data_IF_871480972760
#
_entry.id   IF_871480972760
#
_cell.length_a   1.000
_cell.length_b   1.000
_cell.length_c   1.000
_cell.angle_alpha   90.00
_cell.angle_beta   90.00
_cell.angle_gamma   90.00
#
_symmetry.space_group_name_H-M   'P 1'
#
loop_
_entity.id
_entity.type
_entity.pdbx_description
1 polymer ?
#
# COMPACT_ATOMS: atom_id res chain seq x y z
N UNK A 1 -32.37 -3.13 -9.24
CA UNK A 1 -31.73 -2.83 -8.22
C UNK A 1 -30.50 -3.39 -7.72
N UNK A 2 -30.45 -4.78 -8.02
CA UNK A 2 -28.92 -5.48 -7.58
C UNK A 2 -27.60 -4.86 -8.29
N UNK A 3 -27.83 -4.66 -9.42
CA UNK A 3 -26.55 -4.27 -10.76
C UNK A 3 -26.36 -2.65 -9.53
N UNK A 4 -27.34 -1.78 -9.26
CA UNK A 4 -27.42 -0.70 -8.83
C UNK A 4 -26.22 -0.17 -7.48
N UNK A 5 -27.05 -1.49 -6.29
CA UNK A 5 -26.30 -1.57 -5.50
C UNK A 5 -25.07 -1.99 -5.50
N UNK A 6 -24.68 -3.11 -6.42
CA UNK A 6 -23.19 -3.53 -6.63
C UNK A 6 -22.31 -2.22 -7.46
N UNK A 7 -22.74 -1.35 -8.17
CA UNK A 7 -22.32 -0.65 -8.77
C UNK A 7 -21.88 0.75 -7.30
N UNK A 8 -22.72 0.73 -6.55
CA UNK A 8 -22.35 1.62 -5.22
C UNK A 8 -21.46 1.20 -4.17
N UNK A 9 -21.97 -0.15 -3.97
CA UNK A 9 -20.31 -0.85 -3.43
C UNK A 9 -18.87 -1.09 -3.93
N UNK A 10 -19.29 -0.88 -5.37
CA UNK A 10 -18.07 -1.02 -5.93
C UNK A 10 -17.19 0.66 -6.02
N UNK A 11 -18.17 1.50 -6.04
CA UNK A 11 -17.58 2.97 -5.72
C UNK A 11 -17.27 3.63 -4.16
N UNK A 12 -17.93 2.57 -3.37
CA UNK A 12 -17.35 3.18 -1.89
C UNK A 12 -16.18 2.69 -1.42
N UNK A 13 -16.07 1.33 -2.11
CA UNK A 13 -14.58 -0.05 -2.02
C UNK A 13 -13.47 0.84 -2.71
N UNK A 14 -13.60 1.43 -3.88
CA UNK A 14 -12.81 2.45 -4.43
C UNK A 14 -12.23 3.82 -4.14
N UNK A 15 -13.55 4.15 -3.48
CA UNK A 15 -13.10 5.70 -2.54
C UNK A 15 -12.42 5.12 -1.19
N UNK A 16 -12.28 4.15 -0.58
CA UNK A 16 -12.07 4.07 0.34
C UNK A 16 -10.14 3.21 0.18
N UNK A 17 -9.72 2.59 -1.07
CA UNK A 17 -8.80 2.31 -1.38
C UNK A 17 -7.89 3.10 -1.77
N UNK A 18 -8.81 4.13 -2.47
CA UNK A 18 -7.81 5.77 -2.79
C UNK A 18 -7.15 6.56 -1.71
N UNK A 19 -8.06 6.54 -0.40
CA UNK A 19 -7.79 6.93 0.27
C UNK A 19 -7.04 6.36 1.60
N UNK A 20 -7.08 5.05 1.60
CA UNK A 20 -5.80 4.69 1.93
C UNK A 20 -4.50 4.59 1.48
N UNK A 21 -4.46 4.91 0.09
CA UNK A 21 -3.47 4.94 -0.61
C UNK A 21 -2.48 6.12 -0.52
N UNK A 22 -3.75 7.47 -0.09
CA UNK A 22 -3.19 8.81 0.44
C UNK A 22 -2.67 8.75 1.94
N UNK A 23 -3.61 7.72 3.09
CA UNK A 23 -2.86 7.97 4.31
C UNK A 23 -1.77 7.31 4.04
N UNK A 24 -1.42 5.84 3.72
CA UNK A 24 -0.50 5.37 3.24
C UNK A 24 1.01 6.14 2.75
N UNK A 25 0.55 6.59 1.61
CA UNK A 25 1.97 7.88 0.85
C UNK A 25 2.45 9.28 2.13
N UNK A 26 1.40 9.55 2.77
CA UNK A 26 1.35 10.40 3.83
C UNK A 26 1.97 10.22 5.08
N UNK A 27 2.27 9.01 5.18
CA UNK A 27 2.48 8.00 6.87
C UNK A 27 3.78 7.41 5.95
N UNK A 28 4.86 7.86 7.31
CA UNK A 28 6.15 7.30 7.12
C UNK A 28 6.26 5.82 8.07
N UNK A 29 5.64 5.43 8.77
CA UNK A 29 5.43 4.15 9.24
C UNK A 29 6.49 4.17 9.95
N UNK A 30 7.60 4.54 10.23
CA UNK A 30 8.93 4.64 10.70
C UNK A 30 8.60 3.53 12.26
N UNK A 31 7.81 3.86 13.44
CA UNK A 31 7.56 3.02 14.20
C UNK A 31 6.66 2.00 14.40
N UNK A 32 6.11 1.74 12.78
CA UNK A 32 5.37 0.00 12.89
C UNK A 32 6.14 -0.52 13.44
N UNK A 33 5.88 -1.92 14.25
CA UNK A 33 6.67 -3.12 14.62
C UNK A 33 7.01 -4.03 13.64
N UNK A 34 5.93 -3.87 12.44
CA UNK A 34 6.15 -4.73 11.40
C UNK A 34 7.28 -3.93 10.32
N UNK A 35 8.50 -4.49 10.32
CA UNK A 35 9.51 -3.88 9.73
C UNK A 35 10.00 -5.39 9.24
N UNK A 36 9.89 -5.70 7.77
CA UNK A 36 11.05 -6.75 7.18
C UNK A 36 12.05 -6.53 7.63
N UNK A 37 12.26 -7.72 7.91
CA UNK A 37 14.03 -7.97 9.07
C UNK A 37 15.16 -7.83 8.11
N UNK A 38 15.31 -6.59 8.19
CA UNK A 38 16.90 -6.44 6.97
C UNK A 38 17.97 -6.52 7.30
N UNK A 39 18.93 -7.03 7.31
CA UNK A 39 20.07 -7.32 7.88
C UNK A 39 20.90 -6.16 7.26
N UNK A 40 21.84 -5.59 7.76
CA UNK A 40 22.80 -4.69 7.54
C UNK A 40 24.00 -5.39 7.48
N UNK A 41 25.02 -5.29 6.55
CA UNK A 41 26.03 -6.45 6.05
C UNK A 41 27.26 -5.26 6.37
N UNK A 42 28.52 -5.52 7.10
CA UNK A 42 29.37 -4.74 6.83
C UNK A 42 30.96 -5.09 6.53
N UNK A 43 31.05 -4.57 5.66
CA UNK A 43 32.27 -5.21 4.99
C UNK A 43 33.82 -4.80 6.01
N UNK A 44 34.45 -5.53 5.72
CA UNK A 44 35.84 -5.15 6.28
C UNK A 44 36.73 -6.04 5.87
N UNK A 45 38.19 -5.24 6.12
CA UNK A 45 38.96 -5.35 5.00
C UNK A 45 39.98 -7.07 5.69
N UNK A 46 39.99 -6.70 7.11
CA UNK A 46 40.97 -8.13 7.91
C UNK A 46 40.08 -9.04 8.65
N UNK A 47 40.61 -10.40 9.24
CA UNK A 47 39.82 -11.09 10.07
C UNK A 47 39.96 -10.22 11.78
N UNK A 48 41.10 -9.85 11.81
CA UNK A 48 41.81 -9.15 13.36
C UNK A 48 40.67 -8.34 13.34
N UNK A 49 39.81 -7.39 12.07
CA UNK A 49 38.76 -6.35 12.69
C UNK A 49 37.46 -7.14 12.25
N UNK A 50 37.23 -8.32 11.93
CA UNK A 50 35.88 -9.21 12.55
C UNK A 50 35.39 -9.08 13.31
N UNK A 51 36.93 -9.72 14.12
CA UNK A 51 36.89 -10.53 15.67
C UNK A 51 36.54 -8.53 16.45
N UNK A 52 37.09 -8.34 16.14
CA UNK A 52 37.05 -6.58 17.13
C UNK A 52 35.88 -5.77 17.06
N UNK A 53 35.13 -6.04 16.10
CA UNK A 53 34.14 -5.16 15.31
C UNK A 53 32.75 -5.26 15.73
N UNK A 54 33.12 -3.72 16.08
CA UNK A 54 31.43 -2.91 17.22
C UNK A 54 30.59 -1.76 16.29
N UNK A 55 29.71 -2.27 16.22
CA UNK A 55 28.58 -1.38 15.59
C UNK A 55 28.66 -0.32 15.82
N UNK A 56 28.73 0.32 16.99
CA UNK A 56 28.23 1.82 18.26
C UNK A 56 29.60 2.46 17.24
N UNK A 57 30.63 1.86 17.45
CA UNK A 57 32.28 2.74 17.46
C UNK A 57 32.43 2.74 15.94
N UNK A 58 31.78 1.51 15.11
CA UNK A 58 31.94 1.69 13.61
C UNK A 58 31.10 3.35 12.87
N UNK A 59 29.60 3.15 13.85
CA UNK A 59 28.83 4.09 13.27
C UNK A 59 29.00 5.28 14.31
N UNK A 60 29.86 5.61 14.93
CA UNK A 60 30.05 6.56 15.74
C UNK A 60 28.55 7.07 16.56
N UNK A 61 27.62 6.42 17.08
CA UNK A 61 26.67 6.34 17.53
C UNK A 61 26.39 6.44 18.93
N UNK A 62 25.61 6.70 19.55
CA UNK A 62 24.79 6.43 21.19
C UNK A 62 24.91 4.97 20.84
N UNK A 63 25.12 3.96 21.60
CA UNK A 63 24.47 2.63 21.84
C UNK A 63 22.53 2.50 22.02
N UNK A 64 22.07 3.30 22.79
CA UNK A 64 21.09 3.58 22.56
C UNK A 64 20.31 4.42 21.24
N UNK A 65 20.80 4.20 19.91
CA UNK A 65 20.30 4.69 18.53
C UNK A 65 20.53 3.72 18.12
N UNK A 66 21.11 2.78 18.45
CA UNK A 66 21.71 1.69 17.20
C UNK A 66 20.48 0.64 16.83
N UNK A 67 19.28 0.19 18.11
CA UNK A 67 18.24 -0.22 17.68
C UNK A 67 17.83 0.52 16.77
N UNK A 68 17.52 1.54 16.20
CA UNK A 68 16.88 2.82 15.49
C UNK A 68 16.86 2.51 14.06
N UNK A 69 16.54 2.53 13.14
CA UNK A 69 16.81 2.09 11.87
C UNK A 69 17.04 3.02 10.84
N UNK A 70 16.03 4.33 11.29
CA UNK A 70 16.59 5.49 10.27
C UNK A 70 16.67 6.46 11.60
N UNK A 71 17.33 7.63 11.05
CA UNK A 71 17.78 9.05 11.79
C UNK A 71 18.54 8.33 12.79
N UNK A 72 19.69 7.79 12.89
CA UNK A 72 20.57 7.52 13.66
C UNK A 72 21.82 8.68 13.77
N UNK A 73 21.79 9.90 14.66
CA UNK A 73 22.86 10.51 14.35
C UNK A 73 24.13 10.08 15.27
N UNK A 74 25.84 10.78 14.52
CA UNK A 74 26.80 10.81 15.26
C UNK A 74 26.52 11.25 16.27
N UNK A 75 27.54 11.15 17.37
CA UNK A 75 28.12 11.93 18.35
C UNK A 75 27.88 13.16 18.19
N UNK A 76 29.19 13.60 17.10
CA UNK A 76 29.67 14.99 16.61
C UNK A 76 28.25 15.18 16.42
N UNK A 77 27.14 15.03 15.50
CA UNK A 77 26.17 15.55 15.08
C UNK A 77 24.89 16.06 16.11
N UNK A 78 25.17 14.83 17.18
CA UNK A 78 23.86 15.39 18.61
C UNK A 78 24.77 16.51 19.16
N UNK A 79 26.02 17.10 19.67
CA UNK A 79 26.46 18.23 19.99
C UNK A 79 25.89 18.96 19.01
N UNK A 80 26.18 18.96 17.66
CA UNK A 80 26.05 20.63 16.88
C UNK A 80 24.34 20.73 16.78
N UNK A 81 23.48 19.85 16.73
CA UNK A 81 21.97 20.05 16.65
C UNK A 81 21.24 20.44 17.96
N UNK A 82 20.80 21.60 18.12
CA UNK A 82 20.16 22.27 19.22
C UNK A 82 18.38 21.78 18.70
N UNK A 83 18.47 20.51 19.79
CA UNK A 83 16.51 20.23 19.59
C UNK A 83 15.84 21.76 20.58
N UNK A 84 14.76 22.42 19.61
CA UNK A 84 13.80 22.78 20.07
C UNK A 84 12.93 22.87 20.28
N UNK A 85 12.70 21.52 21.27
CA UNK A 85 10.66 21.20 21.18
C UNK A 85 10.11 21.06 22.89
N UNK A 86 9.11 21.53 22.83
CA UNK A 86 8.56 21.70 24.09
C UNK A 86 7.77 20.17 24.18
N UNK A 87 7.52 19.71 25.74
CA UNK A 87 7.47 17.94 25.67
C UNK A 87 5.99 18.49 25.78
N UNK A 88 5.29 19.30 25.49
CA UNK A 88 3.45 19.26 24.90
C UNK A 88 3.39 19.05 23.84
N UNK A 89 4.22 19.81 23.08
CA UNK A 89 4.51 19.84 21.75
C UNK A 89 4.60 18.29 21.00
N UNK A 90 5.77 17.87 21.36
CA UNK A 90 6.37 16.35 21.33
C UNK A 90 5.08 15.13 21.29
N UNK A 91 4.01 15.48 22.59
CA UNK A 91 3.48 14.88 23.17
C UNK A 91 1.82 15.03 22.01
N UNK A 92 1.78 15.92 21.73
CA UNK A 92 0.76 16.58 20.76
C UNK A 92 1.03 16.00 19.54
N UNK A 93 2.59 15.91 19.30
CA UNK A 93 2.80 15.17 17.58
C UNK A 93 2.39 13.50 17.43
N UNK A 94 2.78 13.34 18.97
CA UNK A 94 2.36 11.57 19.00
C UNK A 94 0.95 11.52 19.11
N UNK A 95 0.27 12.17 20.08
CA UNK A 95 -1.29 12.01 19.56
C UNK A 95 -1.77 12.12 18.52
N UNK A 96 -1.27 13.30 17.36
CA UNK A 96 -1.65 13.06 16.14
C UNK A 96 -1.09 12.29 15.07
N UNK A 97 -0.26 11.60 15.44
CA UNK A 97 0.49 10.08 14.83
C UNK A 97 -0.54 8.84 14.83
N UNK A 98 -0.53 8.85 16.21
CA UNK A 98 -1.35 7.86 16.28
C UNK A 98 -2.76 7.87 15.84
N UNK A 99 -3.38 8.68 16.05
CA UNK A 99 -4.75 8.78 15.57
C UNK A 99 -4.86 9.23 13.93
N UNK A 100 -3.84 9.31 13.08
CA UNK A 100 -3.68 8.50 11.61
C UNK A 100 -3.50 6.97 11.75
N UNK A 101 -2.60 6.27 12.55
CA UNK A 101 -2.23 4.96 12.30
C UNK A 101 -4.07 4.77 12.70
N UNK A 102 -4.59 5.23 13.94
CA UNK A 102 -6.11 4.25 13.66
C UNK A 102 -6.70 4.68 12.69
N UNK A 103 -7.11 5.83 12.34
CA UNK A 103 -7.61 5.94 11.34
C UNK A 103 -7.52 5.31 10.17
N UNK A 104 -6.30 5.00 9.47
CA UNK A 104 -5.59 4.08 8.56
C UNK A 104 -6.31 2.75 8.80
N UNK A 105 -6.00 2.47 9.92
CA UNK A 105 -6.68 0.33 10.42
C UNK A 105 -7.73 0.41 9.84
N UNK A 106 -8.52 1.39 10.92
CA UNK A 106 -9.79 1.19 10.59
C UNK A 106 -10.79 1.38 8.63
N UNK A 107 -10.04 2.38 8.24
CA UNK A 107 -10.23 1.91 6.43
C UNK A 107 -9.70 0.84 5.65
N UNK A 108 -8.70 0.14 6.39
CA UNK A 108 -8.62 -1.04 5.97
C UNK A 108 -9.14 -2.05 6.00
N UNK A 109 -9.43 -2.01 7.71
CA UNK A 109 -10.75 -3.08 7.82
C UNK A 109 -12.21 -2.86 7.22
N UNK A 110 -12.62 -1.42 7.21
CA UNK A 110 -13.54 -1.38 6.11
C UNK A 110 -13.42 -1.61 4.44
N UNK A 111 -12.33 -1.55 3.91
CA UNK A 111 -12.09 -1.74 2.74
C UNK A 111 -11.98 -3.66 2.86
N UNK A 112 -11.60 -4.28 3.28
CA UNK A 112 -11.92 -5.83 3.25
C UNK A 112 -13.04 -6.18 3.58
N UNK A 113 -13.89 -5.07 4.35
CA UNK A 113 -15.55 -5.56 4.54
C UNK A 113 -16.24 -5.20 2.91
N UNK A 114 -15.97 -3.85 2.78
CA UNK A 114 -16.49 -3.78 1.34
C UNK A 114 -16.56 -4.87 0.45
N UNK A 115 -14.84 -5.65 0.11
CA UNK A 115 -14.30 -6.27 -0.56
C UNK A 115 -15.17 -7.70 -0.65
N UNK A 116 -15.00 -7.89 0.68
CA UNK A 116 -16.26 -9.34 0.98
C UNK A 116 -17.63 -9.03 0.41
N UNK A 117 -18.41 -8.20 0.46
CA UNK A 117 -19.85 -8.32 0.27
C UNK A 117 -20.05 -7.72 -1.34
N UNK A 118 -19.13 -6.85 -2.12
CA UNK A 118 -18.80 -6.90 -3.29
C UNK A 118 -18.53 -8.16 -4.26
N UNK A 119 -17.44 -8.94 -3.80
CA UNK A 119 -17.11 -10.51 -4.15
C UNK A 119 -19.02 -11.22 -3.70
N UNK A 120 -19.65 -11.24 -2.57
CA UNK A 120 -20.61 -12.32 -2.31
C UNK A 120 -21.58 -11.28 -3.37
N UNK A 121 -22.00 -10.21 -3.41
CA UNK A 121 -22.69 -9.40 -4.70
C UNK A 121 -22.70 -10.12 -6.05
N UNK A 122 -21.28 -10.35 -6.21
CA UNK A 122 -21.07 -10.44 -7.84
C UNK A 122 -21.30 -12.12 -8.51
N UNK A 123 -20.62 -12.82 -6.87
CA UNK A 123 -21.14 -14.38 -7.12
C UNK A 123 -22.49 -14.62 -7.09
N UNK A 124 -23.44 -13.74 -6.49
CA UNK A 124 -24.88 -14.23 -6.10
C UNK A 124 -25.84 -13.77 -8.18
N UNK A 125 -25.19 -12.48 -8.64
CA UNK A 125 -25.46 -12.10 -9.95
C UNK A 125 -24.87 -13.22 -10.79
N UNK A 126 -23.73 -13.71 -10.70
CA UNK A 126 -23.57 -14.41 -11.39
C UNK A 126 -24.17 -16.05 -11.23
N UNK A 127 -24.39 -16.44 -10.68
CA UNK A 127 -25.69 -17.67 -10.11
C UNK A 127 -26.89 -17.27 -10.66
N UNK A 128 -27.39 -15.82 -10.45
CA UNK A 128 -28.49 -15.62 -11.33
C UNK A 128 -28.92 -15.13 -12.69
N UNK A 129 -27.88 -15.07 -12.91
CA UNK A 129 -27.64 -14.84 -14.74
C UNK A 129 -26.50 -16.07 -15.05
N UNK A 130 -26.91 -17.21 -15.06
CA UNK A 130 -25.40 -18.23 -15.23
C UNK A 130 -25.38 -17.54 -16.85
N UNK A 131 -24.01 -17.81 -16.90
CA UNK A 131 -23.76 -17.19 -18.56
C UNK A 131 -24.31 -18.44 -19.05
N UNK A 132 -25.34 -18.37 -19.98
CA UNK A 132 -25.10 -19.61 -21.17
C UNK A 132 -23.65 -19.89 -21.58
N UNK A 133 -22.87 -21.21 -21.08
CA UNK A 133 -22.02 -21.41 -22.12
C UNK A 133 -22.21 -20.91 -23.11
N UNK A 134 -22.00 -20.13 -24.03
CA UNK A 134 -21.98 -19.63 -25.13
C UNK A 134 -21.84 -21.21 -25.67
N UNK A 135 -22.84 -22.23 -26.17
CA UNK A 135 -22.44 -23.51 -27.10
C UNK A 135 -21.53 -23.29 -28.33
N UNK A 136 -20.32 -23.72 -27.97
CA UNK A 136 -19.70 -23.76 -28.72
C UNK A 136 -20.19 -24.64 -29.95
N UNK A 137 -21.69 -24.19 -30.81
CA UNK A 137 -22.18 -24.31 -31.75
C UNK A 137 -21.05 -23.74 -32.80
N UNK A 138 -20.51 -24.46 -33.89
CA UNK A 138 -19.05 -24.21 -34.54
C UNK A 138 -20.13 -22.97 -35.48
N UNK A 139 -19.76 -21.72 -35.05
CA UNK A 139 -20.27 -20.88 -35.88
C UNK A 139 -19.13 -21.32 -37.28
N UNK A 140 -20.16 -20.90 -38.43
CA UNK A 140 -18.92 -20.96 -39.38
C UNK A 140 -18.28 -19.92 -39.27
N UNK A 141 -16.88 -19.87 -40.25
CA UNK A 141 -15.97 -19.07 -40.04
C UNK A 141 -16.21 -17.47 -40.52
N UNK A 142 -17.55 -17.88 -41.58
CA UNK A 142 -18.29 -16.29 -42.20
C UNK A 142 -18.87 -15.58 -40.98
N UNK A 143 -19.56 -16.60 -40.15
CA UNK A 143 -20.43 -15.63 -39.21
C UNK A 143 -19.61 -14.95 -38.21
N UNK A 144 -18.58 -15.67 -37.81
CA UNK A 144 -17.47 -15.21 -36.84
C UNK A 144 -16.73 -13.87 -37.52
N UNK A 145 -16.45 -13.55 -38.57
CA UNK A 145 -15.99 -12.60 -39.37
C UNK A 145 -17.04 -11.33 -39.28
N UNK A 146 -18.01 -11.66 -39.19
CA UNK A 146 -19.16 -10.56 -39.49
C UNK A 146 -19.45 -10.08 -37.83
N UNK A 147 -19.15 -10.44 -37.04
CA UNK A 147 -19.53 -10.26 -35.73
C UNK A 147 -18.49 -9.48 -34.85
N UNK A 148 -16.88 -9.81 -36.01
CA UNK A 148 -15.60 -9.20 -35.44
C UNK A 148 -16.10 -7.82 -36.14
N UNK A 149 -16.42 -7.36 -37.55
CA UNK A 149 -16.72 -6.19 -37.74
C UNK A 149 -17.66 -5.20 -37.23
N UNK A 150 -18.70 -5.77 -37.14
CA UNK A 150 -19.48 -4.81 -36.10
C UNK A 150 -19.19 -4.29 -35.01
N UNK A 151 -18.31 -4.98 -34.32
CA UNK A 151 -17.49 -4.59 -32.90
C UNK A 151 -16.30 -3.75 -33.44
N UNK A 152 -15.71 -3.39 -34.68
CA UNK A 152 -14.45 -2.60 -34.88
C UNK A 152 -14.99 -1.16 -34.32
N UNK A 153 -14.75 -0.66 -33.88
CA UNK A 153 -14.85 1.23 -33.39
C UNK A 153 -14.69 1.73 -34.48
N UNK A 154 -15.84 2.81 -34.69
CA UNK A 154 -16.11 3.37 -35.79
C UNK A 154 -14.59 4.65 -35.50
N UNK A 155 -13.82 4.62 -36.21
CA UNK A 155 -12.82 5.56 -35.80
C UNK A 155 -13.37 7.08 -36.55
N UNK A 156 -13.79 7.92 -35.23
CA UNK A 156 -14.11 9.13 -36.02
C UNK A 156 -12.57 10.05 -36.34
N UNK A 157 -12.90 10.65 -38.17
CA UNK A 157 -11.27 11.46 -37.97
C UNK A 157 -11.68 12.54 -37.28
N UNK A 158 -10.35 13.07 -36.36
CA UNK A 158 -9.88 13.94 -35.58
C UNK A 158 -9.93 15.08 -36.57
N UNK A 159 -11.05 15.73 -36.82
CA UNK A 159 -10.92 17.52 -37.64
C UNK A 159 -9.46 18.01 -37.39
N UNK A 160 -8.89 18.22 -38.49
CA UNK A 160 -7.37 19.49 -38.76
C UNK A 160 -8.07 20.55 -38.00
#
# INVERSE_FOLDING_TARGET
>A
MQTQDLKYIKYKHQMERKKIDKLQTSSHLIDSEYHPSKSHIFFVDSQKQVEKFDPVRQMRTHPSLINRRSNRLTIEQLKSTKFKFDEQQINKLQKMRKKKYLELQKRIEREKKLQQVELAMEDKLLLKNPKQEDDDEFWSDDEKKKINEKKKPKIIPRKK
#
